data_IF_088662584364
#
_entry.id   IF_088662584364
#
_cell.length_a   1.000
_cell.length_b   1.000
_cell.length_c   1.000
_cell.angle_alpha   90.00
_cell.angle_beta   90.00
_cell.angle_gamma   90.00
#
_symmetry.space_group_name_H-M   'P 1'
#
loop_
_entity.id
_entity.type
_entity.pdbx_description
1 polymer ?
#
# COMPACT_ATOMS: atom_id res chain seq x y z
N UNK A 1 5.62 -28.75 -62.95
CA UNK A 1 5.25 -28.04 -62.23
C UNK A 1 5.71 -28.84 -61.01
N UNK A 2 6.84 -28.54 -60.57
CA UNK A 2 7.51 -28.68 -59.28
C UNK A 2 6.98 -27.64 -57.94
N UNK A 3 6.16 -28.17 -56.87
CA UNK A 3 5.89 -27.29 -55.80
C UNK A 3 7.12 -26.71 -54.90
N UNK A 4 7.15 -25.95 -54.86
CA UNK A 4 8.22 -25.03 -54.21
C UNK A 4 7.02 -25.22 -52.46
N UNK A 5 8.39 -25.85 -51.63
CA UNK A 5 8.48 -25.90 -49.90
C UNK A 5 8.19 -24.22 -49.70
N UNK A 6 6.83 -24.33 -48.82
CA UNK A 6 6.11 -23.08 -48.40
C UNK A 6 7.39 -22.84 -46.98
N UNK A 7 8.62 -22.42 -46.97
CA UNK A 7 9.28 -22.53 -45.75
C UNK A 7 9.05 -21.38 -45.22
N UNK A 8 7.45 -21.21 -44.01
CA UNK A 8 7.41 -20.27 -43.42
C UNK A 8 8.47 -20.12 -42.56
N UNK A 9 9.50 -18.71 -42.39
CA UNK A 9 10.60 -18.62 -41.50
C UNK A 9 10.55 -19.16 -40.20
N UNK A 10 11.51 -20.30 -39.44
CA UNK A 10 11.19 -20.67 -38.40
C UNK A 10 11.58 -19.04 -37.22
N UNK A 11 10.78 -18.79 -36.38
CA UNK A 11 11.15 -17.77 -35.48
C UNK A 11 11.63 -18.01 -34.56
N UNK A 12 13.04 -17.99 -33.99
CA UNK A 12 13.38 -18.51 -33.38
C UNK A 12 13.09 -18.17 -31.65
N UNK A 13 12.44 -18.82 -30.84
CA UNK A 13 11.65 -18.72 -29.43
C UNK A 13 12.62 -17.79 -28.29
N UNK A 14 11.96 -16.47 -28.19
CA UNK A 14 12.40 -15.32 -27.62
C UNK A 14 12.80 -16.16 -25.82
N UNK A 15 13.85 -15.80 -25.12
CA UNK A 15 13.79 -16.88 -23.95
C UNK A 15 13.41 -15.78 -22.62
N UNK A 16 12.84 -16.27 -22.05
CA UNK A 16 11.99 -15.17 -20.63
C UNK A 16 11.98 -16.46 -19.25
N UNK A 17 12.48 -15.88 -18.16
CA UNK A 17 12.44 -16.22 -16.75
C UNK A 17 10.74 -16.97 -16.45
N UNK A 18 9.81 -15.99 -16.90
CA UNK A 18 8.80 -16.54 -16.46
C UNK A 18 7.74 -16.28 -17.30
N UNK A 19 6.43 -17.08 -17.40
CA UNK A 19 5.27 -16.94 -18.54
C UNK A 19 4.23 -17.70 -17.25
N UNK A 20 3.31 -16.21 -16.69
CA UNK A 20 1.91 -16.43 -16.32
C UNK A 20 0.61 -16.63 -17.26
N UNK A 21 0.07 -17.88 -17.06
CA UNK A 21 -1.09 -18.40 -18.15
C UNK A 21 -2.19 -18.00 -17.07
N UNK A 22 -2.84 -17.26 -16.34
CA UNK A 22 -4.36 -17.30 -15.80
C UNK A 22 -5.10 -17.20 -16.65
N UNK A 23 -6.44 -17.56 -16.39
CA UNK A 23 -7.85 -17.36 -16.98
C UNK A 23 -8.25 -15.89 -17.50
N UNK A 24 -8.22 -14.96 -16.18
CA UNK A 24 -8.44 -13.68 -16.75
C UNK A 24 -6.79 -12.34 -16.48
N UNK A 25 -6.92 -11.91 -17.12
CA UNK A 25 -5.74 -10.75 -16.47
C UNK A 25 -6.88 -9.31 -16.72
N UNK A 26 -6.46 -8.77 -15.17
CA UNK A 26 -6.86 -7.46 -15.25
C UNK A 26 -5.88 -6.34 -15.54
N UNK A 27 -5.65 -5.58 -16.17
CA UNK A 27 -4.35 -5.10 -16.34
C UNK A 27 -4.30 -4.07 -15.40
N UNK A 28 -5.56 -2.97 -15.41
CA UNK A 28 -5.55 -1.91 -14.81
C UNK A 28 -5.51 -1.00 -16.11
N UNK A 29 -4.06 -1.03 -16.73
CA UNK A 29 -4.60 0.24 -17.45
C UNK A 29 -4.00 -0.83 -18.64
N UNK A 30 -5.05 -0.59 -20.45
CA UNK A 30 -6.23 0.42 -20.12
C UNK A 30 -7.33 0.15 -19.29
N UNK A 31 -8.01 1.46 -18.89
CA UNK A 31 -8.91 1.19 -17.77
C UNK A 31 -10.41 0.20 -18.09
N UNK A 32 -10.72 -0.38 -17.33
CA UNK A 32 -12.24 -1.42 -17.29
C UNK A 32 -12.03 -2.37 -18.48
N UNK A 33 -10.84 -3.09 -18.68
CA UNK A 33 -10.01 -4.17 -19.70
C UNK A 33 -10.09 -5.41 -18.81
N UNK A 34 -10.48 -6.76 -19.57
CA UNK A 34 -10.52 -7.71 -19.00
C UNK A 34 -9.75 -8.42 -20.29
N UNK A 35 -8.45 -9.52 -19.61
CA UNK A 35 -8.40 -10.07 -20.98
C UNK A 35 -8.51 -11.60 -20.06
N UNK A 36 -9.10 -12.13 -21.62
CA UNK A 36 -9.07 -13.89 -20.82
C UNK A 36 -8.31 -14.39 -22.06
N UNK A 37 -7.57 -16.00 -21.65
CA UNK A 37 -6.69 -16.94 -22.43
C UNK A 37 -5.86 -15.87 -22.83
N UNK A 38 -5.08 -14.85 -22.36
CA UNK A 38 -3.72 -14.26 -22.63
C UNK A 38 -2.46 -14.68 -21.15
N UNK A 39 -1.20 -14.69 -21.49
CA UNK A 39 0.04 -14.85 -21.10
C UNK A 39 0.62 -13.50 -20.68
N UNK A 40 1.08 -13.35 -19.24
CA UNK A 40 2.44 -12.01 -19.27
C UNK A 40 3.31 -12.92 -18.68
N UNK A 41 4.30 -12.09 -19.58
CA UNK A 41 5.60 -12.52 -20.00
C UNK A 41 6.62 -11.68 -18.98
N UNK A 42 7.46 -12.34 -18.30
CA UNK A 42 8.36 -11.70 -17.54
C UNK A 42 10.04 -12.01 -17.92
N UNK A 43 10.75 -11.09 -17.86
CA UNK A 43 11.75 -11.33 -18.11
C UNK A 43 12.99 -10.54 -17.22
N UNK A 44 13.84 -10.61 -16.36
CA UNK A 44 14.42 -9.65 -15.40
C UNK A 44 13.61 -9.13 -14.77
N UNK A 45 12.41 -9.73 -13.82
CA UNK A 45 11.84 -8.72 -13.25
C UNK A 45 10.36 -7.78 -13.36
N UNK A 46 10.96 -7.92 -14.74
CA UNK A 46 10.05 -6.38 -16.07
C UNK A 46 9.18 -7.51 -16.60
N UNK A 47 7.70 -6.47 -16.94
CA UNK A 47 6.78 -7.06 -18.22
C UNK A 47 7.21 -6.73 -19.46
N UNK A 48 7.85 -8.14 -19.98
CA UNK A 48 8.12 -7.88 -21.67
C UNK A 48 7.03 -8.01 -22.70
N UNK A 49 5.97 -8.50 -21.98
CA UNK A 49 5.21 -9.05 -22.74
C UNK A 49 3.73 -9.52 -22.68
N UNK A 50 2.46 -8.62 -23.20
CA UNK A 50 0.89 -9.37 -22.92
C UNK A 50 0.18 -9.43 -23.88
N UNK A 51 -0.31 -11.24 -24.63
CA UNK A 51 -0.70 -11.49 -25.17
C UNK A 51 -0.99 -12.98 -25.28
N UNK A 52 -2.31 -13.33 -26.30
CA UNK A 52 -2.89 -14.27 -26.37
C UNK A 52 -2.16 -15.52 -26.15
N UNK A 53 -2.35 -16.23 -25.00
CA UNK A 53 -1.68 -17.52 -24.68
C UNK A 53 -0.94 -18.22 -25.98
N UNK A 54 -1.78 -18.88 -27.20
CA UNK A 54 -1.52 -19.58 -28.22
C UNK A 54 -0.06 -18.68 -28.36
N UNK A 55 -0.55 -17.31 -28.99
CA UNK A 55 1.03 -16.46 -29.74
C UNK A 55 2.17 -16.52 -28.62
N UNK A 56 1.79 -16.28 -27.23
CA UNK A 56 3.07 -16.26 -26.52
C UNK A 56 3.21 -18.01 -25.86
N UNK A 57 3.15 -19.01 -26.65
CA UNK A 57 3.49 -20.13 -26.36
C UNK A 57 4.30 -20.26 -27.87
N UNK A 58 4.33 -19.81 -28.61
CA UNK A 58 4.80 -19.85 -30.41
C UNK A 58 6.03 -18.76 -29.64
N UNK A 59 6.07 -17.80 -29.82
CA UNK A 59 6.84 -16.76 -29.18
C UNK A 59 8.24 -17.06 -28.06
N UNK A 60 7.80 -17.22 -27.23
CA UNK A 60 8.68 -17.12 -26.03
C UNK A 60 8.33 -18.80 -25.50
N UNK A 61 10.24 -19.23 -25.02
CA UNK A 61 10.33 -19.93 -24.20
C UNK A 61 10.71 -19.23 -23.08
N UNK A 62 9.65 -19.97 -21.68
CA UNK A 62 10.14 -19.52 -20.13
C UNK A 62 10.58 -20.22 -19.12
N UNK A 63 11.76 -20.11 -18.69
CA UNK A 63 12.27 -21.02 -17.66
C UNK A 63 11.41 -21.50 -17.12
N UNK A 64 10.13 -20.73 -16.28
CA UNK A 64 9.55 -21.42 -15.30
C UNK A 64 7.72 -20.78 -16.38
N UNK A 65 7.00 -21.96 -16.45
CA UNK A 65 5.56 -21.44 -16.11
C UNK A 65 5.03 -21.73 -15.32
N UNK A 66 3.80 -20.60 -15.00
CA UNK A 66 2.89 -20.96 -13.81
C UNK A 66 1.09 -20.91 -14.59
N UNK A 67 0.49 -21.87 -14.65
CA UNK A 67 -0.24 -22.36 -15.34
C UNK A 67 -1.55 -22.09 -14.09
N UNK A 68 -2.49 -20.76 -14.09
CA UNK A 68 -3.50 -20.36 -13.41
C UNK A 68 -5.19 -20.62 -14.05
N UNK A 69 -5.64 -21.58 -13.85
CA UNK A 69 -6.58 -21.87 -15.14
C UNK A 69 -8.13 -21.29 -14.59
N UNK A 70 -7.94 -21.15 -13.24
CA UNK A 70 -9.16 -20.31 -12.40
C UNK A 70 -8.95 -19.17 -11.49
N UNK A 71 -7.89 -18.53 -12.18
CA UNK A 71 -7.31 -17.48 -11.32
C UNK A 71 -7.54 -16.19 -12.43
N UNK A 72 -7.35 -15.03 -11.82
CA UNK A 72 -7.52 -13.46 -12.03
C UNK A 72 -6.58 -13.08 -11.38
N UNK A 73 -5.19 -12.43 -12.46
CA UNK A 73 -3.94 -11.79 -12.64
C UNK A 73 -4.61 -10.19 -12.52
N UNK A 74 -4.15 -10.05 -11.24
CA UNK A 74 -3.83 -8.18 -11.27
C UNK A 74 -2.47 -8.38 -11.00
N UNK A 75 -2.46 -6.38 -10.79
CA UNK A 75 -0.77 -5.76 -10.50
C UNK A 75 -1.21 -6.37 -9.15
N UNK A 76 -0.08 -6.83 -8.38
CA UNK A 76 0.48 -6.84 -6.90
C UNK A 76 -0.72 -5.13 -5.64
N UNK A 77 -1.28 -5.44 -4.98
CA UNK A 77 -2.14 -4.57 -3.99
C UNK A 77 -1.06 -3.70 -3.51
N UNK A 78 -1.48 -1.89 -3.21
CA UNK A 78 -0.49 -0.97 -2.75
C UNK A 78 -1.23 -0.99 -1.71
N UNK A 79 -0.46 -0.74 -0.24
CA UNK A 79 -1.00 -0.13 0.68
C UNK A 79 -0.43 0.81 1.33
N UNK A 80 -1.27 2.14 0.88
CA UNK A 80 -0.64 3.25 1.17
C UNK A 80 -0.26 3.61 2.72
N UNK A 81 -0.83 3.13 3.28
CA UNK A 81 -0.25 4.05 4.75
C UNK A 81 -0.29 2.68 5.89
N UNK A 82 0.10 2.54 6.71
CA UNK A 82 0.72 1.48 7.63
C UNK A 82 1.21 1.98 8.66
N UNK A 83 1.36 1.62 10.24
CA UNK A 83 2.61 1.69 10.72
C UNK A 83 2.87 -0.50 11.51
N UNK A 84 3.81 -0.73 10.01
CA UNK A 84 4.12 -1.93 10.06
C UNK A 84 4.86 -2.85 11.41
N UNK A 85 5.48 -1.95 12.43
CA UNK A 85 5.97 -2.49 13.49
C UNK A 85 5.17 -2.66 14.29
N UNK A 86 3.59 -2.00 14.45
CA UNK A 86 3.00 -1.74 15.52
C UNK A 86 2.17 -3.24 15.23
N UNK A 87 2.35 -3.75 14.26
CA UNK A 87 1.66 -5.21 13.93
C UNK A 87 1.74 -6.10 15.28
N UNK A 88 2.77 -6.17 16.20
CA UNK A 88 2.70 -6.72 17.28
C UNK A 88 2.32 -6.45 17.87
N UNK A 89 1.49 -5.21 18.30
CA UNK A 89 0.36 -4.55 19.25
C UNK A 89 -0.95 -4.69 18.91
N UNK A 90 -1.53 -5.59 18.10
CA UNK A 90 -2.28 -6.19 17.46
C UNK A 90 -3.47 -6.73 18.46
N UNK A 91 -4.74 -5.74 18.50
CA UNK A 91 -5.54 -6.43 19.63
C UNK A 91 -5.57 -5.38 21.06
N UNK A 92 -4.57 -4.85 21.43
CA UNK A 92 -4.26 -4.19 22.52
C UNK A 92 -5.28 -3.07 22.59
N UNK A 93 -6.30 -2.82 23.53
CA UNK A 93 -6.92 -1.58 23.47
C UNK A 93 -7.69 -1.23 22.80
N UNK A 94 -8.50 -2.48 22.00
CA UNK A 94 -9.32 -2.41 21.21
C UNK A 94 -10.83 -1.02 22.03
N UNK A 95 -12.25 -0.67 21.24
CA UNK A 95 -12.52 0.20 21.79
C UNK A 95 -12.59 1.32 22.30
N UNK A 96 -11.37 2.00 22.32
CA UNK A 96 -11.09 3.27 22.61
C UNK A 96 -11.42 4.09 22.05
N UNK A 97 -11.49 5.96 21.99
CA UNK A 97 -11.20 6.83 21.51
C UNK A 97 -9.91 7.18 20.82
N UNK A 98 -9.85 7.52 20.02
CA UNK A 98 -8.31 7.76 19.11
C UNK A 98 -7.57 8.64 20.46
N UNK A 99 -7.76 9.44 21.55
CA UNK A 99 -6.91 10.27 22.07
C UNK A 99 -6.36 9.42 23.17
N UNK A 100 -7.47 8.76 23.52
CA UNK A 100 -7.26 8.05 24.57
C UNK A 100 -6.21 6.67 24.57
N UNK A 101 -7.02 5.86 23.66
CA UNK A 101 -6.10 4.54 22.80
C UNK A 101 -4.42 5.22 22.50
N UNK A 102 -4.04 6.72 22.06
CA UNK A 102 -2.97 7.26 21.81
C UNK A 102 -2.17 7.15 23.11
N UNK A 103 -2.62 8.12 23.77
CA UNK A 103 -2.01 8.46 25.34
C UNK A 103 -2.41 7.58 26.15
N UNK A 104 -3.09 6.60 26.65
CA UNK A 104 -3.13 5.45 27.45
C UNK A 104 -2.58 4.52 27.49
N UNK A 105 -2.54 4.09 26.32
CA UNK A 105 -2.26 2.80 25.76
C UNK A 105 -0.91 2.44 24.77
N UNK A 106 -1.08 3.07 23.49
CA UNK A 106 0.09 2.91 22.84
C UNK A 106 1.01 3.59 22.94
N UNK A 107 0.78 5.33 23.27
CA UNK A 107 2.72 5.76 23.55
C UNK A 107 2.91 5.47 24.85
N UNK A 108 2.50 4.62 25.93
CA UNK A 108 3.06 4.46 27.30
C UNK A 108 3.62 3.00 26.51
N UNK A 109 3.19 1.87 25.93
CA UNK A 109 3.62 0.66 25.20
C UNK A 109 4.98 1.18 24.24
N UNK A 110 5.14 1.98 23.43
CA UNK A 110 5.76 2.28 22.95
C UNK A 110 7.16 2.66 22.98
N UNK A 111 6.72 3.60 24.31
CA UNK A 111 8.10 4.26 25.69
C UNK A 111 8.51 3.15 26.00
N UNK A 112 8.05 2.13 25.97
CA UNK A 112 8.64 1.06 26.62
C UNK A 112 9.73 -0.25 26.03
N UNK A 113 8.57 -0.24 24.97
CA UNK A 113 8.97 -1.38 24.00
C UNK A 113 9.77 -0.90 22.55
N UNK A 114 9.44 0.22 22.34
CA UNK A 114 9.91 0.67 20.65
C UNK A 114 11.46 -0.15 20.75
N UNK A 115 11.99 -0.77 20.20
CA UNK A 115 13.48 -1.15 19.62
C UNK A 115 14.09 -1.18 18.51
N UNK A 116 14.86 -1.51 17.83
CA UNK A 116 15.46 -1.71 17.21
C UNK A 116 14.39 -3.52 16.14
N UNK A 117 15.18 -4.21 17.49
CA UNK A 117 14.50 -5.65 17.52
C UNK A 117 13.26 -5.27 17.56
N UNK A 118 11.82 -4.68 18.26
CA UNK A 118 10.79 -4.76 18.07
C UNK A 118 10.20 -4.25 16.46
N UNK A 119 10.59 -3.29 15.96
CA UNK A 119 10.81 -3.03 14.60
C UNK A 119 10.57 -3.83 13.51
N UNK A 120 11.43 -4.37 13.71
CA UNK A 120 11.96 -5.60 12.65
C UNK A 120 11.18 -7.01 12.91
N UNK A 121 10.91 -7.12 13.82
CA UNK A 121 9.89 -8.37 14.18
C UNK A 121 8.87 -8.22 13.67
N UNK A 122 7.90 -6.99 14.27
CA UNK A 122 6.59 -6.66 14.05
C UNK A 122 6.55 -6.81 12.84
N UNK A 123 7.53 -5.32 11.68
CA UNK A 123 7.22 -5.04 10.34
C UNK A 123 7.54 -7.16 9.47
N UNK A 124 8.16 -7.44 9.88
CA UNK A 124 8.58 -8.71 9.51
C UNK A 124 6.84 -9.97 9.49
N UNK A 125 6.64 -9.84 10.95
CA UNK A 125 4.88 -10.11 10.45
C UNK A 125 4.05 -9.22 9.89
N UNK A 126 3.96 -8.05 9.40
CA UNK A 126 3.03 -7.13 8.66
C UNK A 126 3.65 -7.49 7.43
N UNK A 127 4.47 -7.98 6.63
CA UNK A 127 5.05 -8.21 5.72
C UNK A 127 4.89 -9.55 5.13
N UNK A 128 4.74 -10.48 6.06
CA UNK A 128 3.96 -11.47 5.70
C UNK A 128 2.62 -11.76 6.12
N UNK A 129 1.63 -11.30 6.43
CA UNK A 129 0.77 -10.67 6.55
C UNK A 129 -0.14 -9.90 5.35
N UNK A 130 0.90 -9.02 4.86
CA UNK A 130 0.62 -8.16 3.94
C UNK A 130 0.45 -9.52 2.58
N UNK A 131 1.78 -9.82 2.82
CA UNK A 131 2.04 -10.68 1.01
C UNK A 131 0.80 -11.39 0.76
N UNK A 132 0.65 -12.15 2.00
CA UNK A 132 -0.56 -13.15 1.94
C UNK A 132 -1.76 -12.92 1.71
N UNK A 133 -1.90 -11.53 2.08
CA UNK A 133 -3.42 -10.96 1.18
C UNK A 133 -3.03 -10.21 -0.04
N UNK A 134 -2.21 -10.45 -0.92
CA UNK A 134 -1.73 -9.99 -2.11
C UNK A 134 -1.13 -8.22 -2.15
N UNK A 135 -0.83 -7.71 -1.53
CA UNK A 135 0.08 -6.50 -0.85
C UNK A 135 1.74 -7.02 -1.68
N UNK A 136 2.06 -6.22 -2.04
CA UNK A 136 3.43 -6.57 -2.92
C UNK A 136 3.98 -4.59 -2.38
N UNK A 137 3.26 -3.56 -2.48
CA UNK A 137 4.05 -2.68 -1.70
C UNK A 137 3.26 -2.15 -0.87
N UNK A 138 4.28 -1.63 0.39
CA UNK A 138 2.96 -0.09 1.31
C UNK A 138 4.20 0.71 1.75
N UNK A 139 3.42 1.61 2.21
CA UNK A 139 3.85 2.64 2.85
C UNK A 139 4.30 2.96 4.30
N UNK A 140 5.08 2.80 4.71
CA UNK A 140 5.42 3.22 6.62
C UNK A 140 5.44 4.52 7.02
N UNK A 141 5.19 4.17 7.99
CA UNK A 141 5.18 5.64 8.53
C UNK A 141 5.56 5.13 9.93
N UNK A 142 6.84 4.45 10.54
CA UNK A 142 7.08 4.93 11.89
C UNK A 142 8.65 4.68 12.31
N UNK A 143 8.75 4.25 13.47
CA UNK A 143 10.53 4.27 14.33
C UNK A 143 11.33 3.30 13.88
N UNK A 144 12.80 3.59 13.52
CA UNK A 144 13.65 2.59 12.90
C UNK A 144 13.68 2.11 11.35
N UNK A 145 13.38 2.94 10.81
CA UNK A 145 13.47 2.60 9.26
C UNK A 145 14.34 1.77 8.85
N UNK A 146 15.46 1.52 9.13
CA UNK A 146 16.95 0.63 8.78
C UNK A 146 16.29 -0.76 8.92
N UNK A 147 15.46 -1.00 10.47
CA UNK A 147 15.28 -2.01 10.99
C UNK A 147 13.94 -2.60 10.51
N UNK A 148 13.00 -1.88 9.89
CA UNK A 148 12.05 -1.79 8.66
C UNK A 148 12.64 -2.69 7.61
N UNK A 149 13.76 -2.07 7.13
CA UNK A 149 13.95 -2.20 5.91
C UNK A 149 14.90 -3.07 5.74
N UNK A 150 15.56 -3.62 6.99
CA UNK A 150 15.55 -5.27 7.03
C UNK A 150 14.99 -6.47 6.80
N UNK A 151 13.07 -6.15 7.28
CA UNK A 151 12.42 -6.82 7.26
C UNK A 151 12.15 -7.31 5.70
N UNK A 152 11.45 -5.99 5.12
CA UNK A 152 11.54 -5.89 3.78
C UNK A 152 12.33 -6.68 3.03
N UNK A 153 13.88 -6.43 3.25
CA UNK A 153 14.97 -7.30 2.79
C UNK A 153 14.72 -9.11 2.59
N UNK A 154 14.30 -9.11 3.67
CA UNK A 154 14.39 -10.78 4.27
C UNK A 154 12.86 -11.26 3.69
N UNK A 155 11.55 -9.97 3.48
CA UNK A 155 10.43 -10.44 3.12
C UNK A 155 10.49 -11.54 1.54
N UNK A 156 11.35 -10.12 0.85
CA UNK A 156 11.04 -9.97 -0.49
C UNK A 156 10.07 -8.64 -1.07
N UNK A 157 9.02 -7.68 -0.24
CA UNK A 157 8.25 -7.18 -0.37
C UNK A 157 8.64 -5.50 -0.91
N UNK A 158 7.90 -5.03 -1.33
CA UNK A 158 8.65 -3.90 -1.87
C UNK A 158 8.25 -2.56 -0.88
N UNK A 159 8.92 -1.85 -0.25
CA UNK A 159 8.73 -0.73 0.74
C UNK A 159 8.52 0.59 0.45
N UNK A 160 7.46 2.09 0.51
CA UNK A 160 8.20 3.21 0.70
C UNK A 160 8.37 3.64 2.50
N UNK A 161 9.46 3.58 2.71
CA UNK A 161 9.57 3.92 4.63
C UNK A 161 9.61 5.58 4.74
N UNK A 162 9.23 5.91 5.65
CA UNK A 162 8.93 7.12 6.26
C UNK A 162 10.04 7.64 6.95
N UNK A 163 10.64 8.95 6.68
CA UNK A 163 11.82 9.57 7.31
C UNK A 163 10.69 10.33 8.76
N UNK A 164 10.64 9.64 9.27
CA UNK A 164 10.22 10.57 10.86
C UNK A 164 10.18 12.09 10.60
N UNK A 165 9.50 12.83 11.28
CA UNK A 165 9.52 14.21 11.76
C UNK A 165 8.34 14.26 12.79
N UNK A 166 8.91 14.52 14.54
CA UNK A 166 8.28 14.57 15.65
C UNK A 166 8.98 15.06 16.49
N UNK A 167 8.17 16.24 16.84
CA UNK A 167 8.68 16.92 18.11
C UNK A 167 8.80 16.47 19.55
N UNK A 168 9.06 14.99 19.67
CA UNK A 168 8.86 14.39 20.87
C UNK A 168 9.75 13.42 20.72
N UNK A 169 10.41 13.39 22.05
CA UNK A 169 11.79 12.26 22.24
C UNK A 169 11.19 11.19 22.52
N UNK A 170 11.57 10.40 21.71
CA UNK A 170 11.34 8.69 21.77
C UNK A 170 12.52 7.75 21.93
N UNK A 171 12.50 6.97 22.13
CA UNK A 171 13.78 5.78 21.62
C UNK A 171 14.54 5.98 20.75
N UNK A 172 14.04 6.46 19.77
CA UNK A 172 14.33 6.86 18.29
C UNK A 172 15.00 7.64 18.19
N UNK A 173 14.51 8.77 19.01
CA UNK A 173 15.58 10.40 18.36
C UNK A 173 14.85 11.21 19.80
N UNK A 174 15.79 12.33 19.98
CA UNK A 174 15.30 13.00 21.14
C UNK A 174 14.66 14.63 20.64
N UNK A 175 14.24 14.49 19.52
CA UNK A 175 13.17 15.65 18.52
C UNK A 175 13.48 15.18 16.66
N UNK A 176 12.97 16.45 16.18
CA UNK A 176 12.40 16.21 14.73
C UNK A 176 14.10 16.07 13.99
N UNK A 177 14.63 16.87 14.57
CA UNK A 177 16.74 17.00 14.19
C UNK A 177 16.91 16.14 14.03
N UNK A 178 17.08 14.93 15.04
CA UNK A 178 17.46 13.95 15.26
C UNK A 178 16.97 12.48 14.54
N UNK A 179 15.70 12.79 14.21
CA UNK A 179 14.87 11.97 13.31
C UNK A 179 15.12 11.75 11.82
N UNK A 180 15.24 13.02 11.39
CA UNK A 180 15.49 13.86 9.96
C UNK A 180 16.86 13.21 9.69
N UNK A 181 17.43 13.45 10.63
CA UNK A 181 19.22 12.79 10.33
C UNK A 181 19.12 11.45 10.12
N UNK A 182 18.68 10.57 11.29
CA UNK A 182 18.64 9.66 11.21
C UNK A 182 18.44 8.63 9.84
N UNK A 183 17.04 9.31 9.86
CA UNK A 183 15.84 8.59 8.38
C UNK A 183 16.73 9.07 7.01
N UNK A 184 17.35 10.40 6.89
CA UNK A 184 18.28 10.67 5.63
C UNK A 184 19.23 9.99 5.53
N UNK A 185 20.26 9.80 6.82
CA UNK A 185 21.23 8.45 6.92
C UNK A 185 20.62 6.94 6.07
N UNK A 186 19.64 6.66 6.97
CA UNK A 186 19.07 5.30 6.33
C UNK A 186 18.88 5.47 4.49
N UNK A 187 18.29 6.22 4.59
CA UNK A 187 17.98 6.33 2.84
C UNK A 187 19.02 6.46 1.73
N UNK A 188 20.35 7.48 2.92
CA UNK A 188 21.51 7.37 1.46
C UNK A 188 21.89 6.17 1.55
N UNK A 189 22.01 5.69 2.83
CA UNK A 189 22.57 4.23 2.77
C UNK A 189 22.06 3.08 1.50
N UNK A 190 20.67 3.16 1.36
CA UNK A 190 19.54 2.33 1.12
C UNK A 190 19.75 2.80 -0.33
N UNK A 191 19.54 3.97 -0.64
CA UNK A 191 19.49 4.91 -1.85
C UNK A 191 19.34 3.82 -3.20
N UNK A 192 20.02 2.89 -3.80
CA UNK A 192 20.37 1.70 -4.61
C UNK A 192 19.52 0.83 -4.15
N UNK A 193 18.70 0.29 -3.20
CA UNK A 193 17.92 -0.77 -3.15
C UNK A 193 16.83 -0.66 -3.95
N UNK A 194 16.57 -1.93 -4.40
CA UNK A 194 16.01 -2.39 -6.19
C UNK A 194 13.93 -2.04 -5.17
N UNK A 195 14.00 -2.23 -3.89
CA UNK A 195 12.54 -2.65 -3.25
C UNK A 195 12.51 -1.54 -2.17
N UNK A 196 13.46 -0.57 -2.53
CA UNK A 196 12.84 0.47 -1.19
C UNK A 196 12.83 1.84 -2.13
N UNK A 197 11.80 2.52 -1.45
CA UNK A 197 11.84 4.05 -1.32
C UNK A 197 11.62 4.87 0.19
N UNK A 198 11.50 5.80 -0.11
CA UNK A 198 11.41 6.93 1.14
C UNK A 198 10.80 7.72 0.65
N UNK A 199 9.90 8.47 1.81
CA UNK A 199 8.92 9.44 2.21
C UNK A 199 9.30 10.72 3.32
N UNK A 200 9.43 11.78 3.12
CA UNK A 200 9.23 12.71 4.39
C UNK A 200 8.13 12.18 5.35
N UNK A 201 8.03 12.07 6.71
CA UNK A 201 6.92 11.51 7.25
C UNK A 201 6.96 12.28 8.40
N UNK A 202 6.43 13.77 7.84
CA UNK A 202 6.06 14.52 9.52
C UNK A 202 4.92 14.26 9.89
N UNK A 203 4.43 13.31 11.35
CA UNK A 203 3.56 12.50 12.00
C UNK A 203 2.34 12.98 11.96
N UNK A 204 1.78 14.57 12.23
CA UNK A 204 0.69 14.78 12.43
C UNK A 204 0.88 16.08 12.58
N UNK A 205 -0.60 17.28 12.08
CA UNK A 205 -0.22 18.98 12.21
C UNK A 205 -0.55 19.02 13.71
N UNK A 206 -0.54 17.94 14.55
CA UNK A 206 -0.68 18.50 16.48
C UNK A 206 0.38 17.61 17.08
N UNK A 207 1.53 17.25 16.36
CA UNK A 207 2.79 17.09 16.55
C UNK A 207 3.58 17.45 16.39
N UNK A 208 3.66 17.87 15.25
CA UNK A 208 4.94 18.85 14.63
C UNK A 208 4.69 20.29 14.09
N UNK A 209 5.75 21.17 14.98
CA UNK A 209 5.53 22.44 14.71
C UNK A 209 5.86 23.22 13.55
N UNK A 210 5.41 24.49 13.15
CA UNK A 210 5.70 24.98 12.03
C UNK A 210 7.36 25.24 11.59
N UNK A 211 7.79 25.27 12.97
CA UNK A 211 9.46 25.21 12.62
C UNK A 211 9.92 23.63 12.40
N UNK A 212 9.33 22.51 12.36
CA UNK A 212 9.60 21.56 11.45
C UNK A 212 9.05 21.04 10.31
N UNK A 213 8.28 22.11 10.39
CA UNK A 213 7.28 21.87 8.95
C UNK A 213 8.28 22.60 8.09
N UNK A 214 8.80 23.96 8.20
CA UNK A 214 9.89 24.65 7.17
C UNK A 214 10.86 23.85 6.87
N UNK A 215 11.46 22.73 7.96
CA UNK A 215 12.44 21.91 7.62
C UNK A 215 12.03 20.48 6.19
N UNK A 216 10.72 20.24 6.96
CA UNK A 216 10.32 19.18 6.43
C UNK A 216 9.96 19.82 4.50
N UNK A 217 9.11 21.09 4.66
CA UNK A 217 9.23 21.58 3.14
C UNK A 217 10.92 21.64 2.30
N UNK A 218 11.82 22.28 3.05
CA UNK A 218 12.58 22.71 2.32
C UNK A 218 13.47 21.14 2.18
N UNK A 219 13.42 20.52 3.32
CA UNK A 219 14.19 19.00 2.38
C UNK A 219 13.24 18.38 1.34
N UNK A 220 11.73 18.29 1.16
CA UNK A 220 11.12 17.87 -0.17
C UNK A 220 11.62 18.76 -1.27
N UNK A 221 12.28 19.63 -1.34
CA UNK A 221 12.39 20.63 -2.42
C UNK A 221 13.58 20.66 -2.65
N UNK A 222 14.71 20.12 -1.42
CA UNK A 222 16.04 19.71 -2.03
C UNK A 222 16.50 17.98 -2.58
N UNK A 223 14.93 17.25 -1.97
CA UNK A 223 15.39 15.84 -1.88
C UNK A 223 14.87 15.41 -2.98
N UNK A 224 13.62 16.15 -3.82
CA UNK A 224 12.54 15.63 -4.26
C UNK A 224 11.46 14.57 -3.37
N UNK A 225 11.71 14.16 -2.24
CA UNK A 225 10.67 13.08 -1.62
C UNK A 225 9.39 13.90 -1.24
N UNK A 226 8.35 12.42 -1.53
CA UNK A 226 7.08 13.09 -1.16
C UNK A 226 6.88 13.40 0.38
N UNK A 227 6.13 13.94 0.62
CA UNK A 227 5.27 13.44 2.04
C UNK A 227 4.48 13.30 2.67
N UNK A 228 4.11 12.42 3.77
CA UNK A 228 3.62 11.53 4.30
C UNK A 228 2.56 12.13 5.23
N UNK A 229 1.81 12.46 5.47
CA UNK A 229 1.51 13.16 6.95
C UNK A 229 0.09 12.97 7.49
N UNK A 230 -0.26 12.65 8.66
CA UNK A 230 -1.85 12.33 8.59
C UNK A 230 -2.72 13.50 9.15
N UNK A 231 -3.70 13.63 8.52
CA UNK A 231 -4.16 14.98 8.00
C UNK A 231 -5.92 15.24 8.25
N UNK A 232 -6.67 16.14 9.04
CA UNK A 232 -8.20 16.04 9.41
C UNK A 232 -8.75 14.34 9.44
N UNK A 233 -7.60 13.94 10.39
CA UNK A 233 -8.57 12.37 11.06
C UNK A 233 -9.73 12.34 11.78
N UNK A 234 -9.68 13.74 12.62
CA UNK A 234 -10.74 14.16 13.03
C UNK A 234 -11.25 14.80 13.26
N UNK A 235 -12.66 15.53 13.51
CA UNK A 235 -13.39 16.49 14.35
C UNK A 235 -12.08 17.33 15.38
N UNK A 236 -12.06 16.90 16.36
CA UNK A 236 -11.12 17.03 17.42
C UNK A 236 -9.94 17.94 17.30
N UNK A 237 -9.05 17.51 15.97
CA UNK A 237 -7.72 18.30 15.32
C UNK A 237 -8.10 19.36 14.63
N UNK A 238 -9.33 19.14 14.05
CA UNK A 238 -9.57 20.77 13.55
C UNK A 238 -9.73 21.47 14.34
N UNK A 239 -10.98 21.36 15.79
CA UNK A 239 -11.10 22.28 16.61
C UNK A 239 -9.73 23.05 17.11
N UNK A 240 -9.03 21.68 17.71
CA UNK A 240 -7.54 22.11 18.51
C UNK A 240 -7.07 23.09 17.55
N UNK A 241 -6.78 22.68 15.61
CA UNK A 241 -5.73 24.00 15.26
C UNK A 241 -6.63 24.94 14.97
N UNK A 242 -7.93 24.89 14.57
CA UNK A 242 -8.77 26.75 15.01
C UNK A 242 -8.33 27.55 16.47
N UNK A 243 -8.45 26.24 17.63
CA UNK A 243 -8.28 27.35 18.57
C UNK A 243 -6.67 27.43 19.18
N UNK A 244 -5.92 26.87 18.48
CA UNK A 244 -4.70 26.72 18.66
C UNK A 244 -3.76 28.16 17.95
N UNK A 245 -4.35 28.08 16.65
CA UNK A 245 -3.18 28.18 15.67
C UNK A 245 -4.71 29.27 14.62
N UNK A 246 -5.84 29.37 15.07
CA UNK A 246 -6.82 30.18 13.87
C UNK A 246 -6.72 29.90 12.64
N UNK A 247 -6.34 28.68 12.53
CA UNK A 247 -6.48 28.08 11.04
C UNK A 247 -7.15 26.46 11.15
N UNK A 248 -7.37 26.01 10.07
CA UNK A 248 -7.34 24.60 10.18
C UNK A 248 -6.49 23.97 9.53
N UNK A 249 -6.20 22.48 9.58
CA UNK A 249 -5.00 22.09 9.43
C UNK A 249 -4.31 21.97 8.44
N UNK A 250 -5.10 21.73 7.01
CA UNK A 250 -4.65 21.88 5.85
C UNK A 250 -4.37 23.26 5.29
N UNK A 251 -4.85 24.42 5.80
CA UNK A 251 -4.50 25.56 5.56
C UNK A 251 -3.05 26.44 6.32
N UNK A 252 -3.17 25.87 7.46
CA UNK A 252 -1.49 25.56 8.29
C UNK A 252 -0.73 24.59 7.60
N UNK A 253 -1.23 23.70 6.90
CA UNK A 253 -0.19 22.83 5.92
C UNK A 253 0.56 24.05 4.58
N UNK A 254 -1.31 24.60 3.97
CA UNK A 254 -0.87 24.99 2.75
C UNK A 254 -0.01 26.45 3.06
N UNK A 255 0.14 27.13 4.13
CA UNK A 255 0.75 28.41 4.66
C UNK A 255 2.21 27.84 4.91
N UNK A 256 2.44 26.54 5.06
CA UNK A 256 3.96 26.05 5.46
C UNK A 256 4.63 25.40 4.51
N UNK A 257 4.00 25.55 3.50
CA UNK A 257 4.66 24.86 1.77
C UNK A 257 4.50 23.63 1.89
N UNK A 258 3.59 22.80 2.42
CA UNK A 258 3.71 20.93 2.59
C UNK A 258 2.69 21.04 1.94
N UNK A 259 1.43 21.48 0.75
CA UNK A 259 0.90 20.85 0.25
C UNK A 259 1.26 20.51 -1.36
N UNK A 260 1.29 19.92 -1.95
CA UNK A 260 2.00 19.65 -3.29
C UNK A 260 1.20 18.10 -3.95
N UNK A 261 1.55 17.93 -4.89
CA UNK A 261 1.51 16.58 -6.19
C UNK A 261 2.00 15.18 -5.20
N UNK A 262 2.88 15.62 -4.76
CA UNK A 262 3.31 14.16 -3.84
C UNK A 262 3.23 14.49 -2.04
N UNK A 263 2.52 15.08 -1.88
CA UNK A 263 1.66 15.23 -0.59
C UNK A 263 0.60 14.07 -0.34
N UNK A 264 0.98 13.00 0.45
CA UNK A 264 -0.10 11.88 0.21
C UNK A 264 -0.71 12.62 2.08
N UNK A 265 -1.98 12.54 1.93
CA UNK A 265 -2.66 13.04 3.12
C UNK A 265 -3.71 12.05 3.56
N UNK A 266 -3.20 11.02 5.42
CA UNK A 266 -3.80 10.35 5.68
C UNK A 266 -5.20 10.48 6.40
N UNK A 267 -5.80 9.11 5.81
CA UNK A 267 -7.37 9.30 6.38
C UNK A 267 -8.13 10.31 5.79
N UNK A 268 -8.16 11.45 6.11
CA UNK A 268 -9.15 12.75 5.12
C UNK A 268 -10.05 12.84 5.41
N UNK A 269 -10.85 12.48 6.67
CA UNK A 269 -11.97 12.78 7.19
C UNK A 269 -12.79 13.63 7.43
N UNK A 270 -12.53 14.58 8.54
CA UNK A 270 -13.40 15.70 8.46
C UNK A 270 -12.48 17.06 8.07
N UNK A 271 -13.16 16.86 6.74
CA UNK A 271 -12.86 18.14 5.39
C UNK A 271 -14.35 18.51 5.40
N UNK A 272 -14.42 19.95 5.08
CA UNK A 272 -15.26 20.66 5.03
C UNK A 272 -15.18 20.97 3.01
N UNK A 273 -15.46 21.61 2.72
CA UNK A 273 -15.38 21.66 1.12
C UNK A 273 -14.48 22.76 0.55
N UNK A 274 -13.94 23.82 1.47
CA UNK A 274 -12.93 24.70 1.40
C UNK A 274 -11.60 23.63 1.30
N UNK A 275 -11.61 22.69 2.34
CA UNK A 275 -10.33 21.97 2.42
C UNK A 275 -10.13 20.95 1.26
N UNK A 276 -11.42 20.70 0.01
CA UNK A 276 -11.37 19.48 -0.76
C UNK A 276 -10.88 20.17 -1.49
N UNK A 277 -11.43 21.62 -2.08
CA UNK A 277 -10.99 22.82 -3.11
C UNK A 277 -9.27 22.98 -2.88
N UNK A 278 -8.95 23.08 -1.75
CA UNK A 278 -7.63 23.57 -1.47
C UNK A 278 -6.44 22.39 -1.66
N UNK A 279 -7.10 20.94 -0.97
CA UNK A 279 -6.30 19.50 -1.57
C UNK A 279 -6.63 19.44 -3.35
N UNK A 280 -7.28 19.93 -3.73
CA UNK A 280 -7.72 19.66 -5.32
C UNK A 280 -6.80 20.72 -5.87
N UNK A 281 -6.26 21.88 -5.56
CA UNK A 281 -5.84 22.95 -6.34
C UNK A 281 -4.21 22.55 -6.20
N UNK A 282 -3.88 21.79 -4.74
CA UNK A 282 -2.54 21.38 -4.67
C UNK A 282 -2.22 19.64 -5.25
N UNK A 283 -3.13 19.39 -6.06
CA UNK A 283 -3.14 17.87 -6.39
C UNK A 283 -2.65 16.75 -5.25
N UNK A 284 -3.06 17.38 -3.91
CA UNK A 284 -2.91 16.81 -2.81
C UNK A 284 -3.53 14.54 -3.43
N UNK A 285 -2.87 13.85 -2.59
CA UNK A 285 -2.87 12.55 -2.73
C UNK A 285 -3.69 12.23 -1.59
N UNK A 286 -4.39 11.00 -1.34
CA UNK A 286 -5.11 10.67 -0.59
C UNK A 286 -4.92 9.33 -0.16
N UNK A 287 -4.52 8.70 1.03
CA UNK A 287 -5.06 7.37 1.76
C UNK A 287 -5.81 6.98 2.23
N UNK A 288 -6.84 6.54 1.73
CA UNK A 288 -7.71 5.92 2.69
C UNK A 288 -7.83 4.92 3.12
N UNK A 289 -8.04 4.64 4.47
CA UNK A 289 -7.95 3.74 5.74
C UNK A 289 -9.26 3.54 6.36
N UNK A 290 -10.57 3.25 5.57
CA UNK A 290 -11.62 2.80 6.27
C UNK A 290 -12.11 2.12 7.51
N UNK A 291 -11.45 0.95 7.64
CA UNK A 291 -11.69 0.18 8.79
C UNK A 291 -10.92 0.77 10.18
N UNK A 292 -9.72 1.77 10.10
CA UNK A 292 -9.21 2.62 10.93
C UNK A 292 -10.01 3.74 11.46
N UNK A 293 -10.47 4.29 10.67
CA UNK A 293 -11.50 5.45 10.16
C UNK A 293 -12.63 5.31 11.46
N UNK A 294 -13.13 4.03 11.16
CA UNK A 294 -14.91 3.72 11.68
C UNK A 294 -14.23 3.10 13.14
N UNK A 295 -13.36 2.36 13.46
CA UNK A 295 -12.89 1.86 14.63
C UNK A 295 -12.85 2.83 15.81
N UNK A 296 -12.03 3.56 15.03
CA UNK A 296 -11.21 4.73 16.29
C UNK A 296 -12.37 5.63 16.12
N UNK A 297 -13.32 5.51 15.58
CA UNK A 297 -14.25 6.42 15.58
C UNK A 297 -14.21 8.10 15.15
N UNK A 298 -12.80 8.30 14.08
CA UNK A 298 -12.95 9.07 13.66
C UNK A 298 -13.76 9.80 12.50
N UNK A 299 -14.75 8.71 11.88
CA UNK A 299 -15.84 8.84 10.76
C UNK A 299 -15.57 8.52 9.74
N UNK A 300 -16.30 9.22 8.83
CA UNK A 300 -16.47 8.59 7.15
C UNK A 300 -15.94 9.58 6.15
N UNK A 301 -14.82 9.22 5.80
CA UNK A 301 -14.40 10.00 4.75
C UNK A 301 -15.06 10.55 3.16
N UNK A 302 -14.99 11.66 2.98
CA UNK A 302 -15.84 12.28 1.70
C UNK A 302 -15.40 11.74 0.28
N UNK A 303 -15.34 10.36 0.18
CA UNK A 303 -14.55 9.94 -0.86
C UNK A 303 -14.97 10.18 -2.22
N UNK A 304 -16.08 10.27 -2.55
CA UNK A 304 -16.89 10.55 -3.46
C UNK A 304 -16.51 12.11 -3.97
N UNK A 305 -16.45 12.95 -2.86
CA UNK A 305 -16.46 14.46 -2.94
C UNK A 305 -15.03 14.33 -3.53
N UNK A 306 -13.99 13.93 -3.27
CA UNK A 306 -12.86 13.95 -2.77
C UNK A 306 -12.20 13.55 -4.53
N UNK A 307 -13.19 12.67 -5.08
CA UNK A 307 -12.91 11.53 -6.17
C UNK A 307 -13.56 13.04 -7.71
N UNK A 308 -14.76 13.78 -7.08
CA UNK A 308 -15.17 14.33 -7.94
C UNK A 308 -14.43 15.11 -8.20
N UNK A 309 -13.70 16.18 -7.43
CA UNK A 309 -12.52 16.91 -7.34
C UNK A 309 -11.23 16.40 -8.30
N UNK A 310 -10.76 15.32 -8.69
CA UNK A 310 -10.29 15.05 -9.63
C UNK A 310 -9.01 14.34 -8.88
N UNK A 311 -8.96 14.07 -7.13
CA UNK A 311 -8.14 14.12 -6.32
C UNK A 311 -7.62 12.54 -6.23
N UNK A 312 -6.77 12.03 -6.33
CA UNK A 312 -6.20 10.76 -6.77
C UNK A 312 -6.28 9.95 -4.82
N UNK A 313 -7.19 8.66 -4.71
CA UNK A 313 -7.45 7.91 -3.89
C UNK A 313 -6.61 6.59 -3.73
N UNK A 314 -5.91 6.41 -2.66
CA UNK A 314 -5.14 4.97 -2.52
C UNK A 314 -5.84 4.63 -1.82
N UNK A 315 -5.76 3.48 -1.18
CA UNK A 315 -6.16 2.64 -0.09
C UNK A 315 -4.83 2.17 0.91
N UNK A 316 -5.37 2.56 2.45
CA UNK A 316 -4.55 2.03 3.10
C UNK A 316 -5.25 1.30 3.90
N UNK A 317 -4.61 0.39 4.97
CA UNK A 317 -4.50 -0.28 6.24
C UNK A 317 -4.61 0.70 7.54
N UNK A 318 -3.87 1.49 7.82
CA UNK A 318 -3.31 2.12 8.95
C UNK A 318 -2.29 0.92 9.59
N UNK A 319 -2.12 1.00 10.91
CA UNK A 319 -1.02 0.15 11.37
C UNK A 319 -2.72 -1.39 12.34
N UNK A 320 -1.57 -2.60 12.45
CA UNK A 320 -2.80 -3.54 13.43
C UNK A 320 -3.16 -3.21 14.10
N UNK A 321 -2.79 -2.12 15.03
CA UNK A 321 -2.93 -1.96 16.42
C UNK A 321 -4.31 -1.14 16.60
N UNK A 322 -3.91 -0.15 15.70
CA UNK A 322 -5.89 0.35 15.55
C UNK A 322 -6.74 -0.42 14.26
N UNK A 323 -6.50 -0.94 13.18
CA UNK A 323 -7.13 -1.72 12.53
C UNK A 323 -7.62 -3.46 12.97
N UNK A 324 -6.85 -3.74 13.51
CA UNK A 324 -6.30 -5.51 13.30
C UNK A 324 -6.31 -6.16 12.43
N UNK A 325 -6.28 -5.75 11.43
CA UNK A 325 -5.87 -6.55 9.97
C UNK A 325 -4.92 -5.97 8.81
N UNK A 326 -4.43 -5.89 8.67
CA UNK A 326 -3.60 -5.60 7.20
C UNK A 326 -3.90 -6.14 5.73
N UNK A 327 -5.20 -6.63 5.70
CA UNK A 327 -6.45 -7.32 4.55
C UNK A 327 -6.86 -5.88 3.49
N UNK A 328 -6.27 -5.66 2.41
CA UNK A 328 -6.46 -4.49 1.38
C UNK A 328 -7.21 -4.75 0.77
N UNK A 329 -8.12 -5.90 0.70
CA UNK A 329 -8.85 -6.70 -0.47
C UNK A 329 -10.37 -5.91 0.42
N UNK A 330 -10.26 -6.30 1.78
CA UNK A 330 -11.24 -6.29 3.03
C UNK A 330 -11.16 -4.42 2.73
N UNK A 331 -10.44 -3.44 2.87
CA UNK A 331 -10.41 -2.21 3.13
C UNK A 331 -10.91 -1.81 1.74
N UNK A 332 -10.66 -1.82 0.35
CA UNK A 332 -10.94 -1.82 -0.71
C UNK A 332 -12.81 -2.06 -0.84
N UNK A 333 -13.08 -3.12 -0.47
CA UNK A 333 -14.73 -3.64 -0.24
C UNK A 333 -15.18 -2.73 0.55
N UNK A 334 -14.90 -1.86 2.01
CA UNK A 334 -15.49 -1.44 2.79
C UNK A 334 -15.57 0.02 2.10
N UNK A 335 -14.11 0.27 1.44
CA UNK A 335 -14.57 1.95 1.26
C UNK A 335 -15.52 2.14 0.41
N UNK A 336 -15.70 0.71 -1.13
CA UNK A 336 -16.73 0.86 -2.19
C UNK A 336 -18.24 1.01 -1.49
N UNK A 337 -18.36 0.00 -0.28
CA UNK A 337 -19.71 -0.14 0.03
C UNK A 337 -20.34 1.29 0.94
N UNK A 338 -19.52 1.82 1.75
CA UNK A 338 -19.18 3.47 2.57
C UNK A 338 -19.67 4.16 1.27
N UNK A 339 -19.18 4.43 0.48
CA UNK A 339 -19.40 5.35 -0.94
C UNK A 339 -20.65 4.86 -1.23
N UNK A 340 -21.19 3.93 -1.53
CA UNK A 340 -22.43 4.03 -1.81
C UNK A 340 -23.33 3.57 -1.18
N UNK A 341 -23.46 3.67 0.52
CA UNK A 341 -24.34 3.81 1.18
C UNK A 341 -24.32 4.81 1.89
N UNK A 342 -23.31 5.94 1.83
CA UNK A 342 -23.58 6.92 2.55
C UNK A 342 -24.41 8.07 1.43
N UNK A 343 -24.01 7.37 0.07
CA UNK A 343 -24.48 8.69 -1.01
C UNK A 343 -26.32 7.74 -1.74
N UNK A 344 -26.71 6.91 -1.42
CA UNK A 344 -27.67 5.77 -1.58
C UNK A 344 -27.75 5.49 -3.06
N UNK A 345 -26.06 5.71 -3.96
CA UNK A 345 -26.09 5.29 -5.27
C UNK A 345 -25.43 4.13 -5.58
N UNK A 346 -25.89 3.32 -6.10
CA UNK A 346 -25.07 2.21 -6.23
C UNK A 346 -24.16 2.00 -7.36
N UNK A 347 -24.23 2.87 -8.18
CA UNK A 347 -22.94 3.66 -9.33
C UNK A 347 -21.95 4.02 -8.83
N UNK A 348 -21.78 4.56 -7.57
CA UNK A 348 -20.40 4.82 -7.61
C UNK A 348 -19.42 4.11 -7.23
N UNK A 349 -17.81 3.99 -7.43
CA UNK A 349 -16.90 3.18 -7.27
C UNK A 349 -17.05 1.59 -7.81
N UNK A 350 -17.31 1.56 -9.22
CA UNK A 350 -17.26 0.43 -9.88
C UNK A 350 -16.18 -0.57 -9.53
N UNK A 351 -16.67 -1.87 -9.48
CA UNK A 351 -15.41 -2.64 -9.04
C UNK A 351 -13.96 -2.42 -9.69
N UNK A 352 -13.65 -2.27 -10.87
CA UNK A 352 -12.71 -1.85 -11.78
C UNK A 352 -12.12 -0.10 -11.05
N UNK A 353 -12.61 0.48 -10.68
CA UNK A 353 -12.28 2.07 -10.16
C UNK A 353 -11.79 1.15 -8.62
N UNK A 354 -12.59 0.78 -7.99
CA UNK A 354 -12.03 -0.24 -6.48
C UNK A 354 -10.30 -0.58 -6.71
N UNK A 355 -10.72 -1.33 -7.49
CA UNK A 355 -9.10 -2.26 -8.13
C UNK A 355 -8.09 -1.18 -8.33
N UNK A 356 -8.49 -0.32 -9.37
CA UNK A 356 -7.91 0.95 -9.30
C UNK A 356 -7.11 1.75 -8.26
N UNK A 357 -8.20 1.90 -7.27
CA UNK A 357 -7.52 2.74 -5.63
C UNK A 357 -6.55 1.60 -5.26
N UNK A 358 -6.90 0.61 -5.07
CA UNK A 358 -5.94 -0.19 -4.62
C UNK A 358 -4.50 -0.99 -5.11
N UNK A 359 -4.37 -0.71 -6.17
CA UNK A 359 -3.30 -0.84 -7.41
C UNK A 359 -2.24 0.46 -8.12
N UNK A 360 -2.85 1.14 -9.13
CA UNK A 360 -2.46 2.06 -10.00
C UNK A 360 -2.59 3.60 -8.79
N UNK A 361 -3.59 3.42 -8.76
CA UNK A 361 -4.29 4.79 -7.66
C UNK A 361 -3.07 4.84 -6.25
N UNK A 362 -2.82 3.91 -5.56
CA UNK A 362 -1.87 3.46 -4.74
C UNK A 362 -0.63 4.01 -5.33
N UNK A 363 0.29 3.44 -6.54
CA UNK A 363 1.38 3.92 -6.91
C UNK A 363 1.54 5.02 -7.22
N UNK A 364 0.38 6.13 -7.60
CA UNK A 364 0.48 7.57 -7.92
C UNK A 364 0.67 8.25 -6.98
N UNK A 365 0.13 7.16 -5.66
CA UNK A 365 0.19 8.36 -4.46
C UNK A 365 1.41 8.16 -3.89
N UNK A 366 2.37 7.11 -3.89
CA UNK A 366 3.96 6.91 -3.58
C UNK A 366 4.86 7.94 -4.37
N UNK A 367 4.04 8.14 -6.09
CA UNK A 367 5.17 8.68 -6.84
C UNK A 367 5.63 7.54 -7.82
N UNK A 368 4.90 5.96 -7.84
CA UNK A 368 6.07 4.77 -8.39
C UNK A 368 4.78 4.37 -9.60
N UNK A 369 3.99 5.00 -10.19
CA UNK A 369 2.97 5.01 -10.83
C UNK A 369 3.49 4.10 -12.50
N UNK A 370 4.84 4.85 -12.80
CA UNK A 370 6.20 4.51 -13.43
C UNK A 370 6.60 3.09 -13.28
N UNK A 371 6.61 2.76 -12.52
CA UNK A 371 6.92 1.35 -11.76
C UNK A 371 6.30 0.14 -11.52
N UNK A 372 5.21 0.64 -10.85
CA UNK A 372 4.15 -0.92 -10.50
C UNK A 372 2.67 0.03 -11.07
N UNK A 373 1.50 -1.05 -10.07
CA UNK A 373 0.31 -1.04 -10.47
C UNK A 373 -0.67 -0.97 -11.22
N UNK A 374 -0.01 -1.17 -12.80
CA UNK A 374 -0.71 -2.02 -13.79
C UNK A 374 0.67 -3.01 -14.39
N UNK A 375 -0.13 -3.67 -15.58
CA UNK A 375 0.29 -4.68 -15.42
C UNK A 375 0.87 -3.95 -17.11
N UNK A 376 1.75 -2.99 -17.28
CA UNK A 376 1.70 -2.62 -18.57
C UNK A 376 3.59 -2.83 -18.70
N UNK A 377 4.12 -2.96 -19.95
CA UNK A 377 5.05 -3.67 -20.57
C UNK A 377 5.93 -2.37 -20.37
N UNK A 378 7.09 -2.87 -19.67
CA UNK A 378 7.97 -1.85 -19.00
C UNK A 378 7.93 -1.64 -17.92
N UNK A 379 7.33 -2.19 -16.67
CA UNK A 379 6.82 -1.76 -15.55
C UNK A 379 7.53 -3.47 -14.94
N UNK A 380 7.51 -3.18 -13.67
CA UNK A 380 8.21 -4.19 -12.52
C UNK A 380 6.65 -5.25 -12.14
N UNK A 381 7.12 -6.84 -12.49
CA UNK A 381 6.22 -7.45 -12.17
C UNK A 381 5.85 -7.84 -11.08
N UNK A 382 5.31 -7.00 -10.17
CA UNK A 382 4.69 -6.88 -8.86
C UNK A 382 3.12 -7.63 -9.05
N UNK A 383 3.04 -8.98 -8.91
CA UNK A 383 1.97 -9.71 -9.64
C UNK A 383 0.67 -10.19 -8.04
N UNK A 384 -0.56 -10.09 -8.30
CA UNK A 384 -1.11 -10.80 -7.18
C UNK A 384 -2.05 -11.82 -7.94
N UNK A 385 -1.95 -13.13 -8.01
CA UNK A 385 -3.26 -14.00 -8.21
C UNK A 385 -4.06 -14.64 -7.57
N UNK A 386 -5.72 -14.10 -7.86
CA UNK A 386 -6.36 -14.95 -7.20
C UNK A 386 -7.49 -16.26 -7.82
N UNK A 387 -7.51 -16.78 -6.89
CA UNK A 387 -8.80 -17.89 -7.25
C UNK A 387 -9.97 -17.85 -7.10
N UNK A 388 -10.94 -18.23 -8.43
CA UNK A 388 -12.38 -17.85 -8.18
C UNK A 388 -12.78 -18.89 -8.42
N UNK A 389 -12.68 -20.21 -7.97
CA UNK A 389 -12.60 -21.83 -8.47
C UNK A 389 -13.42 -22.49 -6.94
N UNK A 390 -14.33 -21.57 -5.90
CA UNK A 390 -15.05 -22.26 -4.81
C UNK A 390 -16.08 -21.98 -4.61
N UNK A 391 -16.78 -22.23 -4.42
CA UNK A 391 -17.81 -22.36 -3.36
C UNK A 391 -18.31 -20.62 -2.72
N UNK A 392 -17.78 -19.86 -2.75
CA UNK A 392 -17.54 -18.92 -2.28
C UNK A 392 -17.91 -17.77 -3.52
N UNK A 393 -17.37 -18.02 -4.37
CA UNK A 393 -16.75 -17.23 -5.98
C UNK A 393 -17.18 -17.99 -7.09
N UNK A 394 -17.85 -18.90 -6.91
CA UNK A 394 -18.88 -19.48 -8.41
C UNK A 394 -20.08 -18.85 -8.18
N UNK A 395 -21.03 -18.92 -8.93
CA UNK A 395 -20.14 -18.59 -10.37
C UNK A 395 -19.00 -17.20 -10.59
N UNK A 396 -18.60 -17.25 -11.97
CA UNK A 396 -18.09 -16.00 -12.06
C UNK A 396 -18.72 -15.15 -13.34
N UNK A 397 -19.20 -14.22 -13.52
CA UNK A 397 -20.00 -13.32 -14.49
C UNK A 397 -19.39 -12.36 -14.88
N UNK A 398 -18.14 -11.91 -13.88
CA UNK A 398 -17.70 -10.31 -14.13
C UNK A 398 -16.39 -10.48 -12.77
N UNK A 399 -15.08 -10.87 -13.28
CA UNK A 399 -13.50 -11.32 -12.03
C UNK A 399 -13.80 -9.74 -11.61
N UNK A 400 -14.00 -8.73 -12.55
CA UNK A 400 -13.65 -7.45 -11.14
C UNK A 400 -14.31 -7.35 -9.84
N UNK A 401 -15.52 -7.65 -10.79
CA UNK A 401 -16.58 -7.44 -9.57
C UNK A 401 -16.47 -8.78 -8.43
N UNK A 402 -15.87 -9.52 -8.93
CA UNK A 402 -15.69 -11.15 -8.00
C UNK A 402 -14.89 -10.67 -6.85
N UNK A 403 -13.48 -10.08 -7.56
CA UNK A 403 -12.56 -9.92 -6.60
C UNK A 403 -13.01 -8.90 -5.64
N UNK A 404 -13.65 -7.90 -5.81
CA UNK A 404 -14.53 -7.02 -4.57
C UNK A 404 -15.46 -7.21 -4.20
N UNK A 405 -16.28 -8.06 -4.46
CA UNK A 405 -17.82 -8.40 -3.94
C UNK A 405 -17.97 -9.46 -3.53
N UNK A 406 -17.11 -10.80 -3.51
CA UNK A 406 -17.14 -12.25 -3.36
C UNK A 406 -15.76 -12.63 -2.64
N UNK A 407 -14.31 -12.80 -3.39
CA UNK A 407 -13.04 -12.63 -2.87
C UNK A 407 -12.73 -11.98 -1.40
N UNK A 408 -12.31 -12.83 -0.66
CA UNK A 408 -11.24 -12.16 0.06
C UNK A 408 -9.63 -12.81 0.20
N UNK A 409 -8.77 -12.15 1.10
CA UNK A 409 -7.36 -13.18 1.38
C UNK A 409 -7.21 -14.52 1.38
N UNK A 410 -8.37 -15.00 1.50
CA UNK A 410 -7.81 -16.56 1.63
C UNK A 410 -7.95 -16.89 -0.11
N UNK A 411 -8.16 -16.19 -0.77
CA UNK A 411 -8.67 -16.82 -2.67
C UNK A 411 -7.11 -15.81 -2.77
N UNK A 412 -6.30 -15.12 -2.68
CA UNK A 412 -4.88 -14.86 -2.77
C UNK A 412 -4.21 -16.40 -2.79
N UNK A 413 -3.59 -17.07 -3.99
CA UNK A 413 -2.66 -18.00 -4.11
C UNK A 413 -1.24 -17.46 -4.44
N UNK A 414 -1.11 -16.91 -5.39
CA UNK A 414 0.40 -16.48 -5.82
C UNK A 414 0.75 -15.09 -5.69
N UNK A 415 1.67 -14.75 -5.24
CA UNK A 415 2.16 -13.00 -5.14
C UNK A 415 3.69 -12.92 -5.93
N UNK A 416 4.19 -11.89 -6.87
CA UNK A 416 5.28 -12.13 -7.41
C UNK A 416 5.70 -10.42 -7.03
N UNK A 417 6.74 -10.29 -6.17
CA UNK A 417 7.65 -9.10 -6.60
C UNK A 417 8.75 -8.83 -7.21
N UNK A 418 8.75 -7.96 -8.34
CA UNK A 418 9.88 -7.89 -9.10
C UNK A 418 9.89 -8.99 -10.08
N UNK A 419 8.90 -9.84 -10.07
CA UNK A 419 8.45 -11.19 -10.95
C UNK A 419 9.22 -12.56 -10.15
N UNK A 420 10.09 -12.25 -8.63
CA UNK A 420 10.31 -13.22 -7.78
C UNK A 420 8.93 -13.96 -7.18
N UNK A 421 8.70 -14.76 -6.95
CA UNK A 421 7.51 -15.44 -6.32
C UNK A 421 7.59 -15.59 -4.86
N UNK A 422 6.69 -14.80 -4.10
CA UNK A 422 6.91 -14.57 -2.68
C UNK A 422 6.04 -15.21 -2.26
N UNK A 423 4.72 -15.43 -2.82
CA UNK A 423 3.56 -16.57 -1.98
C UNK A 423 3.28 -17.37 -3.41
N UNK A 424 3.20 -18.60 -2.97
CA UNK A 424 3.22 -19.68 -3.68
C UNK A 424 1.80 -20.97 -3.35
N UNK A 425 1.09 -21.04 -3.28
CA UNK A 425 -0.13 -21.85 -3.04
C UNK A 425 -0.15 -21.73 -1.77
N UNK A 426 -0.43 -20.47 -1.60
CA UNK A 426 -0.94 -19.60 -0.18
C UNK A 426 0.24 -19.93 1.22
N UNK A 427 1.95 -20.42 0.48
CA UNK A 427 2.85 -20.24 1.38
C UNK A 427 3.98 -19.39 0.86
N UNK A 428 4.16 -18.54 1.89
CA UNK A 428 5.24 -17.89 1.62
C UNK A 428 6.37 -18.42 1.73
N UNK A 429 7.39 -18.11 0.29
CA UNK A 429 8.53 -18.66 0.07
C UNK A 429 10.03 -18.28 0.65
N UNK A 430 10.15 -17.02 1.46
CA UNK A 430 11.24 -16.31 1.28
C UNK A 430 11.50 -16.18 2.97
N UNK A 431 9.94 -16.48 3.78
CA UNK A 431 9.73 -15.88 5.20
C UNK A 431 9.05 -17.59 6.16
N UNK A 432 9.77 -18.19 6.97
CA UNK A 432 9.14 -19.19 7.31
C UNK A 432 7.78 -18.95 8.87
N UNK A 433 7.22 -19.63 8.75
CA UNK A 433 6.06 -19.62 9.18
C UNK A 433 6.34 -19.32 11.12
N UNK A 434 7.02 -20.76 10.98
CA UNK A 434 7.97 -20.99 12.47
C UNK A 434 8.14 -20.14 12.78
N UNK A 435 9.21 -19.46 12.23
CA UNK A 435 9.97 -18.13 12.54
C UNK A 435 9.00 -16.90 13.01
N UNK A 436 7.86 -16.87 12.37
CA UNK A 436 7.12 -15.14 12.55
C UNK A 436 6.65 -15.61 13.72
N UNK A 437 5.91 -17.37 13.92
CA UNK A 437 5.26 -17.45 15.11
C UNK A 437 6.16 -17.29 16.44
N UNK A 438 7.22 -17.99 16.41
CA UNK A 438 7.75 -17.83 17.46
C UNK A 438 8.44 -16.20 18.11
N UNK A 439 8.72 -15.32 17.13
CA UNK A 439 8.91 -13.99 17.25
C UNK A 439 7.59 -13.50 18.12
N UNK A 440 6.63 -13.74 17.30
CA UNK A 440 4.98 -12.96 17.52
C UNK A 440 4.81 -13.21 19.24
N UNK A 441 5.12 -14.85 19.34
CA UNK A 441 5.12 -15.46 20.77
C UNK A 441 6.03 -14.86 21.61
N UNK A 442 7.36 -14.40 21.34
CA UNK A 442 8.31 -13.52 22.55
C UNK A 442 7.85 -12.40 22.72
N UNK A 443 7.22 -11.85 21.73
CA UNK A 443 6.52 -10.60 22.31
C UNK A 443 5.35 -10.23 22.62
N UNK A 444 4.07 -11.66 22.79
CA UNK A 444 3.02 -11.17 23.07
C UNK A 444 3.68 -11.55 24.65
N UNK A 445 4.44 -12.46 25.05
CA UNK A 445 5.05 -12.63 26.61
C UNK A 445 5.43 -11.53 27.19
N UNK A 446 6.30 -10.78 26.50
CA UNK A 446 6.90 -9.43 27.13
C UNK A 446 5.90 -8.35 27.24
N UNK A 447 4.85 -8.18 25.98
CA UNK A 447 4.02 -7.33 26.36
C UNK A 447 2.74 -7.43 27.99
N UNK A 448 2.74 -8.64 27.77
CA UNK A 448 1.81 -9.18 28.99
C UNK A 448 2.94 -9.09 30.68
N UNK A 449 3.55 -9.19 30.37
CA UNK A 449 4.85 -9.49 31.45
C UNK A 449 4.96 -7.56 31.69
#
# INVERSE_FOLDING_TARGET
MQSMPNHAPSITPIKADLMVCPRWIIPVEPAGVVLEDHALIINSGEIVDLLPREAAAQRYVADTIETLPEHVLIPGLINTHTHAGMTLMRGIADDQPLKTWLEEWIWPLESRWVSTEMVRDGTLLACAEMLLSGVTTFNDMYFFPEAAAEAVDQSGIRASLGILAFDVPTAYGHGADDYLTRGLATRDALRNHPRLSFMLAPHAPYTVSDATFDKVATLAAQTGLGIHIHAHETQHEVDDSLHQYGERPLERLERLGILGPQTLAVHAVALNDADITLMAKHNVQVAHCPVANLKLGSGIARTTALNAAGINIGIGTDGAAGNNRLDLLSETRLAGLLAKGTQQDPGLFPAHSLIYMATLGGARALGLQDQIGSLTIGKRADLCAIALDNATTLPVFDPASQIIHAAGREHVTHVWVDGQCVVKKKHLTEISHGEIYAKAKTWENRFRG
#
